data_IF_475214144234
#
_entry.id   IF_475214144234
#
_cell.length_a   1.000
_cell.length_b   1.000
_cell.length_c   1.000
_cell.angle_alpha   90.00
_cell.angle_beta   90.00
_cell.angle_gamma   90.00
#
_symmetry.space_group_name_H-M   'P 1'
#
loop_
_entity.id
_entity.type
_entity.pdbx_description
1 polymer ?
#
# COMPACT_ATOMS: atom_id res chain seq x y z
N UNK A 1 17.72 -0.22 19.63
CA UNK A 1 17.26 1.26 20.30
C UNK A 1 17.39 1.98 18.58
N UNK A 2 18.24 2.63 18.14
CA UNK A 2 18.21 3.81 17.31
C UNK A 2 17.77 2.87 16.13
N UNK A 3 18.39 1.69 15.96
CA UNK A 3 17.51 0.48 14.36
C UNK A 3 15.84 0.65 14.73
N UNK A 4 15.42 0.58 15.74
CA UNK A 4 14.14 0.29 16.51
C UNK A 4 13.50 1.60 16.14
N UNK A 5 13.87 3.11 16.59
CA UNK A 5 13.86 4.08 16.18
C UNK A 5 13.48 4.75 14.38
N UNK A 6 14.53 4.59 13.77
CA UNK A 6 14.00 4.45 12.55
C UNK A 6 13.25 3.84 11.52
N UNK A 7 13.35 2.14 12.08
CA UNK A 7 11.90 1.48 11.82
C UNK A 7 10.59 2.24 11.68
N UNK A 8 10.48 2.62 13.29
CA UNK A 8 9.36 3.10 13.24
C UNK A 8 8.81 4.34 12.61
N UNK A 9 9.79 5.31 12.57
CA UNK A 9 9.62 6.74 11.73
C UNK A 9 9.47 5.96 9.98
N UNK A 10 10.33 5.04 9.82
CA UNK A 10 9.95 4.74 8.70
C UNK A 10 8.63 3.69 8.40
N UNK A 11 8.07 3.14 9.14
CA UNK A 11 6.86 2.96 9.07
C UNK A 11 5.92 3.79 9.11
N UNK A 12 5.88 4.76 9.98
CA UNK A 12 4.82 5.77 10.33
C UNK A 12 4.82 6.50 9.27
N UNK A 13 6.09 6.65 7.99
CA UNK A 13 6.22 7.80 7.27
C UNK A 13 5.46 6.91 5.98
N UNK A 14 5.82 6.00 5.59
CA UNK A 14 5.18 4.82 4.34
C UNK A 14 3.79 4.74 4.72
N UNK A 15 2.76 4.76 6.47
CA UNK A 15 1.53 4.69 6.37
C UNK A 15 1.24 5.77 6.30
N UNK A 16 1.45 7.24 6.56
CA UNK A 16 1.23 8.58 5.96
C UNK A 16 1.27 8.88 4.83
N UNK A 17 2.37 8.48 4.01
CA UNK A 17 1.87 8.50 2.64
C UNK A 17 0.96 8.28 2.19
N UNK A 18 1.20 6.59 2.36
CA UNK A 18 -0.26 5.59 1.91
C UNK A 18 -1.38 5.89 2.17
N UNK A 19 -1.79 6.78 3.20
CA UNK A 19 -2.94 7.04 3.84
C UNK A 19 -3.25 8.55 3.15
N UNK A 20 -2.51 8.94 2.95
CA UNK A 20 -2.63 10.71 2.28
C UNK A 20 -2.90 10.27 0.64
N UNK A 21 -2.15 9.43 -0.32
CA UNK A 21 -2.56 9.33 -1.78
C UNK A 21 -3.86 8.80 -2.27
N UNK A 22 -3.89 7.39 -0.97
CA UNK A 22 -5.56 7.09 -0.35
C UNK A 22 -6.73 8.00 -0.37
N UNK A 23 -7.00 9.18 0.43
CA UNK A 23 -7.35 10.07 0.47
C UNK A 23 -7.50 11.34 -0.56
N UNK A 24 -6.61 11.64 -1.41
CA UNK A 24 -6.29 12.07 -2.70
C UNK A 24 -6.90 11.77 -3.57
N UNK A 25 -6.76 10.44 -3.55
CA UNK A 25 -7.41 10.05 -4.53
C UNK A 25 -8.82 9.13 -5.00
N UNK A 26 -9.42 9.03 -3.62
CA UNK A 26 -10.83 8.31 -3.46
C UNK A 26 -12.02 9.58 -2.96
N UNK A 27 -11.13 10.52 -1.82
CA UNK A 27 -12.21 11.57 -1.54
C UNK A 27 -11.90 13.07 -2.18
N UNK A 28 -10.98 13.35 -2.91
CA UNK A 28 -10.55 14.59 -3.08
C UNK A 28 -10.61 14.50 -4.24
N UNK A 29 -12.37 15.09 -4.99
CA UNK A 29 -12.07 14.98 -6.63
C UNK A 29 -11.61 16.24 -7.18
N UNK A 30 -10.09 16.09 -7.52
CA UNK A 30 -9.23 17.17 -7.87
C UNK A 30 -8.20 16.81 -8.53
N UNK A 31 -7.57 17.60 -9.03
CA UNK A 31 -6.35 17.62 -9.98
C UNK A 31 -5.38 17.07 -9.06
N UNK A 32 -4.99 15.74 -9.32
CA UNK A 32 -4.28 15.16 -8.41
C UNK A 32 -2.52 15.62 -8.68
N UNK A 33 -2.99 16.61 -6.83
CA UNK A 33 -1.56 16.55 -6.06
C UNK A 33 -1.33 15.20 -5.04
N UNK A 34 -1.74 14.38 -5.36
CA UNK A 34 -0.88 12.98 -4.45
C UNK A 34 0.25 12.95 -4.57
N UNK A 35 1.19 13.09 -3.18
CA UNK A 35 2.83 12.76 -3.24
C UNK A 35 3.18 11.57 -4.04
N UNK A 36 2.29 10.44 -3.72
CA UNK A 36 3.04 9.55 -4.41
C UNK A 36 2.42 9.05 -5.82
N UNK A 37 1.06 9.47 -6.21
CA UNK A 37 0.91 9.31 -7.24
C UNK A 37 0.65 7.97 -7.72
N UNK A 38 0.69 6.78 -6.70
CA UNK A 38 -0.25 5.45 -7.22
C UNK A 38 -0.53 4.54 -7.85
N UNK A 39 -1.77 5.13 -7.46
CA UNK A 39 -3.33 5.51 -8.83
C UNK A 39 -2.61 5.27 -9.99
N UNK A 40 -1.80 7.08 -10.56
CA UNK A 40 -1.31 7.10 -11.51
C UNK A 40 -0.17 6.17 -11.86
N UNK A 41 1.00 6.19 -11.19
CA UNK A 41 1.73 4.77 -11.61
C UNK A 41 1.26 4.02 -11.94
N UNK A 42 -0.10 3.29 -11.19
CA UNK A 42 -0.68 2.03 -11.65
C UNK A 42 -1.44 1.81 -12.51
N UNK A 43 -2.24 3.12 -13.12
CA UNK A 43 -2.33 3.53 -14.54
C UNK A 43 -1.39 3.45 -15.52
N UNK A 44 -0.21 3.85 -15.80
CA UNK A 44 0.76 3.81 -16.40
C UNK A 44 1.28 2.62 -16.44
N UNK A 45 1.97 1.78 -15.46
CA UNK A 45 1.98 0.51 -15.45
C UNK A 45 1.07 -0.61 -16.26
N UNK A 46 0.04 -0.39 -15.89
CA UNK A 46 -1.00 -1.36 -16.59
C UNK A 46 -1.25 -1.08 -17.89
N UNK A 47 -0.72 -0.01 -18.37
CA UNK A 47 -0.97 0.99 -19.81
C UNK A 47 0.24 0.21 -20.55
N UNK A 48 1.47 0.73 -19.63
CA UNK A 48 2.61 -0.06 -20.25
C UNK A 48 2.76 -1.47 -20.49
N UNK A 49 2.27 -2.27 -19.45
CA UNK A 49 1.76 -3.78 -19.60
C UNK A 49 1.04 -3.93 -20.66
N UNK A 50 -0.71 -3.73 -20.95
CA UNK A 50 -1.03 -3.89 -21.85
C UNK A 50 -0.48 -3.56 -23.43
N UNK A 51 0.47 -2.34 -23.40
CA UNK A 51 0.84 -2.05 -24.66
C UNK A 51 1.70 -2.99 -24.68
N UNK A 52 2.14 -4.19 -24.38
CA UNK A 52 3.81 -5.04 -25.19
C UNK A 52 2.55 -6.27 -25.17
N UNK A 53 1.47 -6.06 -24.88
CA UNK A 53 0.51 -7.64 -24.64
C UNK A 53 -0.47 -7.46 -26.13
N UNK A 54 -1.00 -6.38 -26.23
CA UNK A 54 -1.82 -6.06 -27.29
C UNK A 54 -1.31 -5.75 -29.08
N UNK A 55 -2.06 -6.49 -29.41
CA UNK A 55 -2.23 -6.09 -30.85
C UNK A 55 -2.61 -5.17 -31.31
N UNK A 56 -1.88 -4.25 -32.10
CA UNK A 56 -2.25 -2.95 -32.70
C UNK A 56 -4.32 -2.77 -32.67
N UNK A 57 -4.62 -2.02 -32.05
CA UNK A 57 -6.27 -1.90 -32.64
C UNK A 57 -7.35 -2.50 -31.45
N UNK A 58 -6.88 -3.27 -30.14
CA UNK A 58 -8.03 -3.47 -29.65
C UNK A 58 -8.87 -2.57 -28.62
N UNK A 59 -9.81 -2.54 -28.25
CA UNK A 59 -10.29 -1.99 -27.61
C UNK A 59 -10.70 -1.96 -26.32
N UNK A 60 -10.44 -0.54 -25.04
CA UNK A 60 -9.75 -1.24 -23.64
C UNK A 60 -10.41 -1.92 -23.29
N UNK A 61 -10.31 -2.68 -22.54
CA UNK A 61 -11.64 -3.76 -21.67
C UNK A 61 -12.46 -2.92 -20.71
N UNK A 62 -13.90 -2.89 -20.87
CA UNK A 62 -14.26 -2.20 -20.10
C UNK A 62 -14.02 -2.28 -18.75
N UNK A 63 -13.58 -3.61 -18.21
CA UNK A 63 -12.96 -3.88 -16.82
C UNK A 63 -11.82 -3.16 -16.22
N UNK A 64 -10.98 -2.50 -17.44
CA UNK A 64 -9.79 -1.73 -17.17
C UNK A 64 -10.07 -1.00 -16.05
N UNK A 65 -10.67 -0.12 -15.68
CA UNK A 65 -11.07 0.68 -14.65
C UNK A 65 -11.71 0.09 -13.46
N UNK A 66 -12.55 -0.56 -13.06
CA UNK A 66 -12.34 -1.89 -11.56
C UNK A 66 -11.54 -2.09 -11.75
N UNK A 67 -10.75 -2.68 -12.45
CA UNK A 67 -9.06 -3.75 -12.10
C UNK A 67 -8.22 -2.59 -11.87
N UNK A 68 -8.38 -1.42 -12.03
CA UNK A 68 -7.42 -0.43 -11.64
C UNK A 68 -7.15 -0.20 -10.75
N UNK A 69 -8.79 0.15 -10.35
CA UNK A 69 -9.37 0.25 -8.49
C UNK A 69 -9.29 -0.52 -7.63
N UNK A 70 -9.35 -1.76 -8.09
CA UNK A 70 -9.38 -2.96 -6.84
C UNK A 70 -7.12 -3.07 -7.18
N UNK A 71 -6.74 -3.03 -8.20
CA UNK A 71 -5.60 -2.98 -8.40
C UNK A 71 -4.67 -2.62 -7.45
N UNK A 72 -5.17 -0.79 -7.13
CA UNK A 72 -4.45 0.37 -6.29
C UNK A 72 -5.12 0.19 -5.06
N UNK A 73 -6.40 -0.22 -4.69
CA UNK A 73 -6.68 -0.76 -3.17
C UNK A 73 -6.04 -1.68 -2.94
N UNK A 74 -5.58 -3.12 -3.15
CA UNK A 74 -4.53 -3.96 -2.73
C UNK A 74 -3.24 -3.15 -2.74
N UNK A 75 -2.68 -2.62 -3.53
CA UNK A 75 -1.40 -1.95 -3.32
C UNK A 75 -1.17 -0.95 -2.25
N UNK A 76 -2.44 -0.35 -1.81
CA UNK A 76 -2.64 0.37 -0.69
C UNK A 76 -2.71 -0.67 0.52
N UNK A 77 -3.21 -1.31 0.62
CA UNK A 77 -3.41 -2.67 1.46
C UNK A 77 -2.60 -3.05 2.08
N UNK A 78 -1.63 -3.21 0.88
CA UNK A 78 0.15 -4.45 1.33
C UNK A 78 1.06 -3.03 1.82
N UNK A 79 0.59 -1.85 1.40
CA UNK A 79 2.03 -0.94 1.72
C UNK A 79 1.76 -0.33 3.38
N UNK A 80 0.42 -0.39 3.44
CA UNK A 80 -0.08 -0.40 4.92
C UNK A 80 -0.24 -1.82 5.70
N UNK A 81 0.04 -2.44 5.50
CA UNK A 81 0.25 -3.83 6.52
C UNK A 81 2.13 -3.92 6.37
N UNK A 82 2.67 -3.13 5.41
CA UNK A 82 4.00 -3.16 5.47
C UNK A 82 4.69 -1.66 6.57
N UNK A 83 3.96 -0.98 6.32
CA UNK A 83 4.08 0.26 7.02
C UNK A 83 3.86 0.01 8.56
N UNK A 84 2.67 -0.68 8.68
CA UNK A 84 2.25 -0.85 10.22
C UNK A 84 3.22 -1.99 10.58
N UNK A 85 3.30 -2.94 9.98
CA UNK A 85 4.32 -4.07 10.29
C UNK A 85 5.72 -3.55 10.77
N UNK A 86 6.60 -2.24 10.11
CA UNK A 86 7.69 -1.72 10.48
C UNK A 86 7.52 -1.22 11.79
N UNK A 87 6.33 -1.13 11.77
CA UNK A 87 6.02 0.10 13.27
C UNK A 87 5.68 -1.36 14.24
N UNK A 88 5.28 -2.45 13.99
CA UNK A 88 5.40 -3.65 15.05
C UNK A 88 6.88 -4.08 15.29
N UNK A 89 7.51 -4.30 14.45
CA UNK A 89 8.67 -4.61 14.91
C UNK A 89 9.39 -3.93 15.16
N UNK A 90 9.79 -2.59 15.61
CA UNK A 90 10.16 -1.83 16.55
C UNK A 90 10.03 -1.85 17.32
N UNK A 91 8.03 -2.23 17.99
CA UNK A 91 7.59 -2.66 19.27
C UNK A 91 7.50 -3.52 19.46
N UNK A 92 7.83 -4.49 19.20
CA UNK A 92 8.21 -6.02 19.27
C UNK A 92 8.62 -6.56 20.32
N UNK A 93 9.06 -5.67 21.62
CA UNK A 93 9.25 -6.00 22.97
C UNK A 93 7.70 -5.59 23.80
N UNK A 94 6.85 -5.06 22.96
CA UNK A 94 5.87 -4.01 23.76
C UNK A 94 4.56 -5.52 23.90
N UNK A 95 4.35 -6.17 22.79
CA UNK A 95 3.48 -7.34 22.31
C UNK A 95 3.52 -8.68 23.41
N UNK A 96 2.51 -8.91 23.77
CA UNK A 96 2.27 -10.15 24.35
C UNK A 96 1.51 -11.09 23.33
N UNK A 97 1.55 -11.84 23.09
CA UNK A 97 3.13 -12.71 23.20
C UNK A 97 4.65 -11.82 22.30
N UNK A 98 5.29 -11.73 22.62
CA UNK A 98 6.69 -10.93 21.98
C UNK A 98 6.37 -11.06 20.72
N UNK A 99 6.87 -10.30 19.81
CA UNK A 99 6.97 -11.08 18.13
C UNK A 99 8.34 -10.50 17.31
N UNK A 100 8.72 -11.91 17.77
CA UNK A 100 10.03 -11.64 17.90
C UNK A 100 10.91 -11.82 16.19
N UNK A 101 10.54 -12.01 15.10
CA UNK A 101 10.23 -12.05 13.78
C UNK A 101 9.46 -10.91 12.76
N UNK A 102 9.93 -10.44 11.77
CA UNK A 102 9.32 -9.46 11.01
C UNK A 102 8.20 -9.89 10.34
N UNK A 103 8.27 -11.13 9.87
CA UNK A 103 7.38 -11.97 9.53
C UNK A 103 6.02 -12.08 9.99
N UNK A 104 6.20 -12.14 11.42
CA UNK A 104 5.26 -12.26 12.66
C UNK A 104 4.61 -10.60 12.43
N UNK A 105 5.17 -9.40 12.79
CA UNK A 105 5.28 -8.08 12.70
C UNK A 105 4.04 -7.95 11.48
N UNK A 106 4.53 -8.26 10.49
CA UNK A 106 3.43 -8.08 9.30
C UNK A 106 1.90 -8.80 9.23
N UNK A 107 2.29 -10.48 9.80
CA UNK A 107 1.36 -10.92 10.27
C UNK A 107 0.35 -10.14 11.25
N UNK A 108 0.60 -9.63 12.35
CA UNK A 108 -0.09 -8.92 13.06
C UNK A 108 -1.05 -7.97 12.28
N UNK A 109 -0.13 -7.13 11.89
CA UNK A 109 -0.07 -5.96 11.10
C UNK A 109 -1.61 -6.27 10.53
N UNK A 110 -1.39 -6.90 9.53
CA UNK A 110 -2.49 -7.74 8.32
C UNK A 110 -3.71 -8.13 9.03
N UNK A 111 -3.76 -8.96 10.20
CA UNK A 111 -4.46 -9.57 10.72
C UNK A 111 -5.29 -8.28 11.20
N UNK A 112 -4.82 -7.24 11.64
CA UNK A 112 -5.28 -6.40 12.19
C UNK A 112 -6.34 -5.50 11.01
N UNK A 113 -5.51 -5.00 10.16
CA UNK A 113 -5.76 -4.38 9.08
C UNK A 113 -7.38 -5.23 8.44
N UNK A 114 -7.02 -6.13 8.24
CA UNK A 114 -8.06 -6.70 7.46
C UNK A 114 -9.13 -7.28 9.11
N UNK A 115 -9.31 -6.88 10.11
CA UNK A 115 -10.11 -7.33 10.67
C UNK A 115 -10.49 -8.97 11.29
N UNK A 116 -9.32 -9.34 11.33
CA UNK A 116 -9.69 -10.84 11.47
C UNK A 116 -8.66 -11.16 12.79
N UNK A 117 -8.04 -10.19 13.65
CA UNK A 117 -7.32 -10.29 15.09
C UNK A 117 -8.20 -9.88 15.91
#
# INVERSE_FOLDING_TARGET
MFVDILQFVVGALVVWFTLRDVFDTVVVPGESRASLRLASRMVFAGLFGLRHTRRRGAAIPAAFAPFVLVASFTGWMLLLIFGFGLMVAALSGWYRPAVPTFSQSVFVAGSSLVTVG
#
